data_IF_496499893011
#
_entry.id   IF_496499893011
#
_cell.length_a   1.000
_cell.length_b   1.000
_cell.length_c   1.000
_cell.angle_alpha   90.00
_cell.angle_beta   90.00
_cell.angle_gamma   90.00
#
_symmetry.space_group_name_H-M   'P 1'
#
loop_
_entity.id
_entity.type
_entity.pdbx_description
1 polymer ?
#
# COMPACT_ATOMS: atom_id res chain seq x y z
N UNK A 1 14.19 69.82 -1.19
CA UNK A 1 12.61 68.14 -1.12
C UNK A 1 13.11 68.50 0.57
N UNK A 2 11.55 68.26 0.73
CA UNK A 2 11.13 69.05 2.07
C UNK A 2 10.91 67.70 3.35
N UNK A 3 11.00 68.28 4.56
CA UNK A 3 10.31 68.98 6.15
C UNK A 3 10.39 67.43 6.18
N UNK A 4 11.02 67.07 7.60
CA UNK A 4 10.95 66.50 8.77
C UNK A 4 9.87 67.63 9.64
N UNK A 5 8.73 67.14 9.97
CA UNK A 5 7.97 67.43 11.03
C UNK A 5 7.52 66.47 11.92
N UNK A 6 7.83 66.95 12.94
CA UNK A 6 7.20 65.97 14.24
C UNK A 6 5.79 66.12 14.66
N UNK A 7 5.51 64.61 15.37
CA UNK A 7 4.48 64.59 16.03
C UNK A 7 4.82 63.38 17.29
N UNK A 8 5.57 63.31 18.53
CA UNK A 8 4.87 63.52 19.70
C UNK A 8 4.39 62.34 20.25
N UNK A 9 5.19 61.78 21.31
CA UNK A 9 4.72 61.57 22.90
C UNK A 9 3.32 61.06 22.43
N UNK A 10 2.47 59.64 22.14
CA UNK A 10 1.78 59.15 23.15
C UNK A 10 2.11 58.34 23.83
N UNK A 11 2.03 58.34 25.32
CA UNK A 11 1.96 57.29 26.43
C UNK A 11 1.27 56.34 25.69
N UNK A 12 0.98 55.27 26.30
CA UNK A 12 0.26 54.00 25.58
C UNK A 12 -1.20 54.02 26.76
N UNK A 13 -2.16 54.51 26.07
CA UNK A 13 -3.39 54.27 26.57
C UNK A 13 -3.78 52.79 26.56
N UNK A 14 -3.62 52.32 28.37
CA UNK A 14 -4.11 51.39 28.56
C UNK A 14 -5.07 50.71 28.46
N UNK A 15 -5.62 50.22 27.35
CA UNK A 15 -6.50 49.61 26.56
C UNK A 15 -5.43 48.34 25.84
N UNK A 16 -5.18 47.78 25.76
CA UNK A 16 -4.37 46.78 24.79
C UNK A 16 -5.86 45.27 24.57
N UNK A 17 -6.55 45.82 23.83
CA UNK A 17 -8.13 44.38 23.82
C UNK A 17 -7.36 43.51 23.38
N UNK A 18 -7.19 42.61 24.08
CA UNK A 18 -6.63 41.01 23.89
C UNK A 18 -7.21 40.45 22.69
N UNK A 19 -8.07 40.83 22.13
CA UNK A 19 -8.96 40.47 20.96
C UNK A 19 -8.68 40.83 19.37
N UNK A 20 -7.57 41.96 19.39
CA UNK A 20 -7.32 42.22 18.10
C UNK A 20 -5.62 42.02 18.17
N UNK A 21 -5.04 41.91 18.57
CA UNK A 21 -3.55 40.80 18.80
C UNK A 21 -3.91 39.50 17.87
N UNK A 22 -5.19 38.61 18.09
CA UNK A 22 -4.82 37.22 17.56
C UNK A 22 -5.75 37.07 16.09
N UNK A 23 -5.50 37.89 15.20
CA UNK A 23 -5.82 37.65 13.58
C UNK A 23 -4.17 37.99 13.02
N UNK A 24 -2.78 38.32 13.66
CA UNK A 24 -2.16 38.25 12.53
C UNK A 24 -1.37 37.18 13.34
N UNK A 25 -0.83 35.96 12.18
CA UNK A 25 -0.16 34.80 12.19
C UNK A 25 -0.69 33.44 12.70
N UNK A 26 -1.51 33.06 11.94
CA UNK A 26 -2.04 31.59 12.15
C UNK A 26 -1.08 31.29 10.78
N UNK A 27 0.08 31.21 10.91
CA UNK A 27 0.99 30.25 10.36
C UNK A 27 0.75 28.55 9.70
N UNK A 28 0.00 28.30 9.17
CA UNK A 28 -0.68 27.15 8.97
C UNK A 28 0.12 26.16 8.71
N UNK A 29 0.97 25.47 10.33
CA UNK A 29 1.16 24.49 9.88
C UNK A 29 0.04 23.12 9.68
N UNK A 30 0.01 22.83 8.72
CA UNK A 30 -0.92 22.01 8.60
C UNK A 30 -0.39 20.50 8.99
N UNK A 31 -0.21 20.30 10.34
CA UNK A 31 -0.05 18.89 11.29
C UNK A 31 -0.71 18.57 9.93
N UNK A 32 -0.11 17.55 8.78
CA UNK A 32 -0.48 16.32 7.85
C UNK A 32 -0.87 15.07 8.70
N UNK A 33 -1.55 14.74 9.48
CA UNK A 33 -2.07 13.42 10.24
C UNK A 33 -2.38 12.38 8.76
N UNK A 34 -0.54 11.64 8.87
CA UNK A 34 -0.34 10.76 8.35
C UNK A 34 -1.23 9.56 9.18
N UNK A 35 -2.37 9.05 8.10
CA UNK A 35 -3.33 7.61 8.56
C UNK A 35 -2.22 6.33 8.40
N UNK A 36 -1.71 6.04 9.90
CA UNK A 36 -1.32 4.70 10.03
C UNK A 36 -2.45 3.81 10.44
N UNK A 37 -1.76 2.53 9.91
CA UNK A 37 -2.39 1.19 10.10
C UNK A 37 -1.15 0.03 10.57
N UNK A 38 -1.65 -0.65 11.38
CA UNK A 38 -0.71 -2.23 11.34
C UNK A 38 -1.55 -2.96 12.03
N UNK A 39 -0.71 -4.19 10.62
CA UNK A 39 -1.72 -5.16 10.73
C UNK A 39 -0.84 -6.12 10.73
N UNK A 40 -1.91 -7.22 11.45
CA UNK A 40 -1.15 -8.57 11.33
C UNK A 40 -2.10 -9.59 10.45
N UNK A 41 -1.62 -10.43 9.84
CA UNK A 41 -2.42 -11.33 9.18
C UNK A 41 -1.56 -12.41 9.85
N UNK A 42 -2.29 -13.68 10.16
CA UNK A 42 -1.91 -15.00 10.16
C UNK A 42 -2.39 -16.01 8.61
N UNK A 43 -1.66 -16.69 8.07
CA UNK A 43 -1.95 -17.45 7.23
C UNK A 43 -2.87 -18.90 7.44
N UNK A 44 -3.24 -19.43 7.08
CA UNK A 44 -4.14 -20.37 7.26
C UNK A 44 -3.64 -22.04 6.64
N UNK A 45 -4.19 -23.21 7.07
CA UNK A 45 -3.88 -24.77 6.43
C UNK A 45 -2.71 -24.73 6.10
N UNK A 46 -2.06 -24.62 4.64
CA UNK A 46 -0.74 -25.01 4.46
C UNK A 46 0.15 -24.02 4.90
N UNK A 47 0.09 -22.79 4.92
CA UNK A 47 0.16 -21.50 4.63
C UNK A 47 0.62 -21.07 6.67
N UNK A 48 1.59 -21.73 7.22
CA UNK A 48 1.64 -21.38 8.73
C UNK A 48 2.70 -20.01 8.37
N UNK A 49 2.21 -18.84 8.49
CA UNK A 49 2.75 -17.68 8.15
C UNK A 49 1.94 -16.79 9.22
N UNK A 50 2.83 -15.82 9.91
CA UNK A 50 2.59 -14.47 10.51
C UNK A 50 3.46 -13.35 9.61
N UNK A 51 2.41 -12.39 9.49
CA UNK A 51 2.63 -10.82 8.91
C UNK A 51 2.31 -10.27 9.77
N UNK A 52 3.32 -9.16 10.12
CA UNK A 52 3.30 -8.20 10.19
C UNK A 52 3.80 -6.68 9.40
N UNK A 53 1.89 -6.16 8.93
CA UNK A 53 2.21 -5.07 7.53
C UNK A 53 1.90 -3.90 8.16
N UNK A 54 3.23 -3.05 7.95
CA UNK A 54 2.45 -1.42 8.05
C UNK A 54 2.55 -0.83 6.78
N UNK A 55 1.19 0.01 6.93
CA UNK A 55 0.15 0.70 6.01
C UNK A 55 0.01 2.09 6.77
N UNK A 56 1.08 3.26 5.81
CA UNK A 56 0.83 4.38 5.58
C UNK A 56 0.42 5.11 4.76
N UNK A 57 -0.98 5.84 4.77
CA UNK A 57 -1.67 6.95 3.96
C UNK A 57 -0.89 8.12 4.00
N UNK A 58 -0.69 8.20 2.91
CA UNK A 58 0.63 9.86 2.47
C UNK A 58 -0.69 10.55 1.92
N UNK A 59 0.11 12.58 1.75
CA UNK A 59 -1.00 13.16 0.45
C UNK A 59 -1.08 13.08 -0.50
N UNK A 60 0.45 12.22 -0.90
CA UNK A 60 0.91 12.20 -1.82
C UNK A 60 1.31 10.52 -2.59
N UNK A 61 1.76 9.50 -1.26
CA UNK A 61 2.46 8.90 -1.61
C UNK A 61 2.00 8.35 -0.24
N UNK A 62 1.16 6.89 -0.73
CA UNK A 62 1.40 5.87 0.40
C UNK A 62 2.32 4.49 0.52
N UNK A 63 2.80 4.04 1.51
CA UNK A 63 3.85 3.49 1.87
C UNK A 63 3.46 2.19 2.44
N UNK A 64 3.84 1.07 2.37
CA UNK A 64 3.93 -0.11 2.69
C UNK A 64 5.16 -0.31 3.50
N UNK A 65 5.52 -1.65 4.26
CA UNK A 65 6.55 -2.17 5.33
C UNK A 65 6.06 -3.19 6.10
N UNK A 66 6.20 -4.68 5.29
CA UNK A 66 6.03 -5.75 6.14
C UNK A 66 6.94 -6.42 6.26
N UNK A 67 6.78 -7.47 6.97
CA UNK A 67 7.51 -8.75 7.24
C UNK A 67 6.75 -10.19 7.45
N UNK A 68 7.05 -10.96 6.56
CA UNK A 68 6.35 -12.22 6.89
C UNK A 68 7.37 -13.58 7.36
N UNK A 69 6.85 -13.85 8.26
CA UNK A 69 8.01 -15.47 8.45
C UNK A 69 6.70 -16.79 8.29
N UNK A 70 7.22 -17.85 8.44
CA UNK A 70 6.97 -19.13 7.83
C UNK A 70 7.40 -20.21 7.91
N UNK A 71 6.95 -21.07 7.22
CA UNK A 71 7.35 -22.57 7.12
C UNK A 71 6.58 -23.30 5.95
N UNK A 72 7.12 -23.94 4.85
CA UNK A 72 6.33 -24.31 3.20
C UNK A 72 7.28 -25.38 3.51
N UNK A 73 6.94 -26.39 3.55
CA UNK A 73 7.30 -27.95 3.35
C UNK A 73 9.19 -28.09 4.00
N UNK A 74 8.06 -27.82 5.33
CA UNK A 74 8.93 -27.96 6.43
C UNK A 74 10.52 -27.20 6.33
N UNK A 75 11.10 -26.06 5.13
CA UNK A 75 12.00 -24.76 5.44
C UNK A 75 11.23 -23.89 5.73
N UNK A 76 12.08 -23.30 6.27
CA UNK A 76 11.79 -21.96 7.12
C UNK A 76 11.96 -20.89 6.25
N UNK A 77 11.38 -19.69 6.19
CA UNK A 77 11.19 -18.47 4.95
C UNK A 77 11.22 -17.58 5.85
N UNK A 78 11.06 -16.26 5.32
CA UNK A 78 11.39 -14.91 5.76
C UNK A 78 11.02 -14.08 4.25
N UNK A 79 10.21 -12.77 4.29
CA UNK A 79 9.54 -11.93 3.42
C UNK A 79 9.79 -10.72 4.12
N UNK A 80 11.00 -9.63 3.63
CA UNK A 80 10.84 -8.09 3.76
C UNK A 80 10.91 -7.51 2.66
N UNK A 81 9.30 -6.68 2.68
CA UNK A 81 8.58 -6.01 1.47
C UNK A 81 8.81 -4.61 2.36
N UNK A 82 9.12 -3.48 1.36
CA UNK A 82 8.52 -1.89 1.07
C UNK A 82 7.93 -1.98 -0.02
N UNK A 83 7.37 -1.17 -0.41
CA UNK A 83 6.28 -0.17 -1.42
C UNK A 83 5.88 0.87 -1.53
N UNK A 84 6.09 1.64 -2.28
CA UNK A 84 5.39 2.93 -1.86
C UNK A 84 4.50 2.81 -3.55
N UNK A 85 3.42 3.56 -3.52
CA UNK A 85 1.94 3.55 -4.35
C UNK A 85 1.33 5.31 -4.80
N UNK A 86 0.73 5.65 -5.40
CA UNK A 86 0.53 6.97 -5.72
C UNK A 86 -1.01 6.86 -4.90
N UNK A 87 -1.46 8.40 -4.75
CA UNK A 87 -2.63 7.72 -3.56
C UNK A 87 -4.36 7.18 -4.12
N UNK A 88 -3.61 6.89 -5.51
CA UNK A 88 -5.12 5.64 -6.07
C UNK A 88 -4.25 4.19 -5.53
N UNK A 89 -3.01 4.05 -5.23
CA UNK A 89 -2.70 2.78 -4.77
C UNK A 89 -2.04 2.23 -6.42
N UNK A 90 -1.54 2.81 -7.23
CA UNK A 90 -1.01 2.32 -8.17
C UNK A 90 0.79 2.27 -8.10
N UNK A 91 1.26 0.90 -7.74
CA UNK A 91 2.61 1.24 -7.52
C UNK A 91 3.49 2.23 -8.57
N UNK A 92 4.63 2.52 -7.73
CA UNK A 92 5.56 3.38 -8.20
C UNK A 92 6.83 3.02 -8.29
N UNK A 93 6.71 2.12 -7.00
CA UNK A 93 7.90 1.31 -6.30
C UNK A 93 7.84 0.52 -5.48
N UNK A 94 8.62 -1.00 -5.63
CA UNK A 94 8.56 -2.38 -4.31
C UNK A 94 10.21 -2.73 -4.44
N UNK A 95 10.72 -2.99 -3.57
CA UNK A 95 11.70 -4.11 -2.97
C UNK A 95 11.32 -5.12 -2.19
N UNK A 96 11.56 -6.34 -2.73
CA UNK A 96 10.73 -7.60 -1.71
C UNK A 96 11.88 -8.70 -1.92
N UNK A 97 12.38 -8.19 -0.43
CA UNK A 97 13.53 -9.37 -0.33
C UNK A 97 13.26 -10.29 0.64
N UNK A 98 13.67 -12.05 0.07
CA UNK A 98 12.80 -12.83 0.45
C UNK A 98 14.12 -13.89 0.77
N UNK A 99 13.70 -14.90 1.32
CA UNK A 99 14.72 -16.12 2.12
C UNK A 99 13.74 -17.08 2.04
N UNK A 100 14.62 -18.36 1.59
CA UNK A 100 13.69 -19.61 1.75
C UNK A 100 14.62 -20.27 1.89
N UNK A 101 15.13 -21.16 3.19
CA UNK A 101 16.23 -21.86 3.80
C UNK A 101 17.39 -20.55 4.24
N UNK A 102 18.42 -21.11 3.34
CA UNK A 102 19.92 -20.44 2.89
C UNK A 102 19.48 -19.85 1.96
N UNK A 103 18.80 -19.74 1.07
CA UNK A 103 18.82 -18.83 -0.56
C UNK A 103 17.79 -17.69 -0.15
N UNK A 104 18.92 -16.68 -0.68
CA UNK A 104 18.47 -15.17 -0.38
C UNK A 104 18.22 -14.52 -2.06
N UNK A 105 17.30 -13.96 -2.11
CA UNK A 105 16.66 -13.52 -3.24
C UNK A 105 15.91 -11.98 -3.16
N UNK A 106 16.08 -10.95 -4.31
CA UNK A 106 15.51 -9.80 -4.14
C UNK A 106 14.94 -9.65 -5.43
N UNK A 107 13.27 -8.56 -5.48
CA UNK A 107 12.66 -8.30 -6.61
C UNK A 107 12.79 -7.25 -6.35
N UNK A 108 13.00 -6.37 -6.58
CA UNK A 108 12.70 -4.60 -7.08
C UNK A 108 12.79 -4.37 -8.46
N UNK A 109 11.63 -3.41 -8.42
CA UNK A 109 11.24 -2.52 -9.61
C UNK A 109 10.41 -0.96 -9.36
N UNK A 110 10.74 -0.14 -10.26
CA UNK A 110 10.57 1.09 -10.16
C UNK A 110 9.59 1.24 -11.56
N UNK A 111 7.94 1.86 -11.25
CA UNK A 111 7.16 2.11 -12.47
C UNK A 111 7.19 3.60 -12.52
N UNK A 112 7.75 4.11 -13.97
CA UNK A 112 7.34 5.73 -14.29
C UNK A 112 6.01 5.66 -14.27
N UNK A 113 5.42 7.17 -14.74
CA UNK A 113 4.25 7.34 -14.81
C UNK A 113 3.23 6.77 -16.00
N UNK A 114 4.28 6.26 -16.83
CA UNK A 114 3.77 5.43 -18.36
C UNK A 114 3.61 4.00 -17.94
N UNK A 115 3.86 3.67 -16.43
CA UNK A 115 3.76 2.02 -16.52
C UNK A 115 5.30 1.31 -17.17
N UNK A 116 6.33 2.08 -17.08
CA UNK A 116 7.26 1.11 -17.66
C UNK A 116 8.07 0.91 -16.10
N UNK A 117 8.41 -0.21 -16.36
CA UNK A 117 8.58 -1.13 -15.47
C UNK A 117 10.67 -1.15 -15.29
N UNK A 118 11.25 -0.47 -14.74
CA UNK A 118 12.62 -0.53 -14.52
C UNK A 118 13.45 -1.32 -13.35
N UNK A 119 14.53 -1.73 -13.23
CA UNK A 119 15.18 -2.48 -12.29
C UNK A 119 16.92 -1.35 -12.37
N UNK A 120 17.55 -1.00 -11.87
CA UNK A 120 18.66 -0.26 -11.66
C UNK A 120 18.83 0.44 -13.65
N UNK A 121 17.95 0.98 -13.90
CA UNK A 121 18.00 1.42 -15.24
C UNK A 121 17.51 0.42 -16.33
N UNK A 122 17.61 -0.91 -15.85
CA UNK A 122 17.51 -1.71 -17.33
C UNK A 122 15.57 -1.70 -17.63
N UNK A 123 15.05 -1.23 -18.32
CA UNK A 123 13.92 -1.67 -18.24
C UNK A 123 13.41 -3.00 -18.79
N UNK A 124 11.95 -3.45 -18.60
CA UNK A 124 11.34 -4.76 -18.38
C UNK A 124 9.84 -4.47 -19.35
N UNK A 125 10.20 -4.37 -20.62
CA UNK A 125 9.23 -4.78 -21.47
C UNK A 125 8.02 -5.24 -21.46
N UNK A 126 8.46 -6.86 -20.54
CA UNK A 126 7.53 -7.77 -20.39
C UNK A 126 6.54 -7.55 -19.49
N UNK A 127 6.48 -6.45 -18.65
CA UNK A 127 6.13 -6.10 -17.35
C UNK A 127 5.15 -4.66 -17.02
N UNK A 128 5.04 -4.26 -19.15
CA UNK A 128 4.36 -2.95 -18.72
C UNK A 128 2.47 -3.18 -18.89
N UNK A 129 2.54 -4.72 -19.31
CA UNK A 129 0.60 -5.07 -18.88
C UNK A 129 0.34 -5.01 -17.31
N UNK A 130 1.67 -5.27 -16.13
CA UNK A 130 1.62 -5.70 -14.90
C UNK A 130 0.93 -4.39 -14.22
N UNK A 131 -0.57 -4.23 -13.64
CA UNK A 131 -0.67 -3.45 -13.10
C UNK A 131 -0.62 -3.07 -11.91
N UNK A 132 -0.53 -4.37 -10.86
CA UNK A 132 0.23 -4.72 -9.75
C UNK A 132 0.75 -5.77 -9.73
N UNK A 133 1.49 -5.60 -8.68
CA UNK A 133 2.23 -6.95 -7.69
C UNK A 133 1.57 -7.87 -7.01
N UNK A 134 1.84 -8.96 -7.27
CA UNK A 134 0.79 -10.70 -6.04
C UNK A 134 2.18 -11.26 -5.87
N UNK A 135 2.45 -10.79 -3.80
CA UNK A 135 3.61 -11.94 -3.07
C UNK A 135 2.81 -13.35 -3.02
N UNK A 136 3.09 -14.10 -3.19
CA UNK A 136 2.28 -15.81 -2.77
C UNK A 136 1.89 -15.51 -1.75
N UNK A 137 2.60 -14.94 -0.38
CA UNK A 137 2.77 -15.35 1.13
C UNK A 137 2.16 -14.05 1.65
N UNK A 138 1.49 -13.26 1.08
CA UNK A 138 0.49 -12.12 2.04
C UNK A 138 -0.40 -11.76 1.16
N UNK A 139 -1.70 -11.86 2.01
CA UNK A 139 -3.18 -11.28 1.35
C UNK A 139 -3.31 -9.05 1.06
N UNK A 140 -1.65 -9.16 1.62
CA UNK A 140 -1.96 -7.01 1.38
C UNK A 140 -2.13 -7.07 -0.09
N UNK A 141 -1.13 -7.80 -1.14
CA UNK A 141 -1.07 -7.49 -2.35
C UNK A 141 -2.96 -7.10 -3.17
N UNK A 142 -3.97 -8.15 -2.73
CA UNK A 142 -4.84 -7.67 -2.83
C UNK A 142 -5.62 -6.16 -2.94
N UNK A 143 -5.13 -5.48 -2.33
CA UNK A 143 -5.27 -4.09 -1.57
C UNK A 143 -4.77 -3.40 -2.87
N UNK A 144 -3.57 -4.03 -3.34
CA UNK A 144 -3.25 -3.22 -4.39
C UNK A 144 -3.73 -3.78 -6.22
N UNK A 145 -4.64 -4.57 -6.02
CA UNK A 145 -4.78 -5.25 -7.43
C UNK A 145 -6.43 -4.74 -7.16
N UNK A 146 -7.16 -4.50 -6.30
CA UNK A 146 -8.70 -3.98 -6.32
C UNK A 146 -8.97 -2.75 -6.00
N UNK A 147 -8.28 -1.66 -5.51
CA UNK A 147 -8.51 -0.70 -5.05
C UNK A 147 -8.63 0.44 -6.45
N UNK A 148 -7.70 0.06 -7.12
CA UNK A 148 -7.95 0.78 -8.61
C UNK A 148 -8.62 0.74 -9.62
N UNK A 149 -9.40 -0.63 -9.25
CA UNK A 149 -10.53 -0.62 -10.14
C UNK A 149 -11.66 -0.03 -10.10
N UNK A 150 -11.83 0.18 -8.86
CA UNK A 150 -13.10 0.62 -8.80
C UNK A 150 -14.57 0.07 -8.68
N UNK A 151 -14.84 -0.93 -8.92
CA UNK A 151 -15.59 -1.77 -9.32
C UNK A 151 -16.82 -1.37 -8.62
N UNK A 152 -18.13 -1.33 -9.58
CA UNK A 152 -19.50 -1.48 -9.00
C UNK A 152 -19.59 -3.05 -8.37
N UNK A 153 -20.58 -3.18 -7.81
CA UNK A 153 -21.25 -4.64 -7.19
C UNK A 153 -22.10 -5.37 -8.31
N UNK A 154 -21.73 -6.19 -8.02
CA UNK A 154 -21.63 -6.77 -9.25
C UNK A 154 -21.17 -6.67 -10.58
N UNK A 155 -19.77 -5.81 -10.59
CA UNK A 155 -18.99 -6.06 -11.85
C UNK A 155 -17.85 -6.79 -11.54
N UNK A 156 -16.79 -7.32 -12.42
CA UNK A 156 -16.38 -7.92 -12.64
C UNK A 156 -15.08 -7.40 -13.35
N UNK A 157 -13.82 -7.88 -13.29
CA UNK A 157 -12.49 -7.39 -14.48
C UNK A 157 -11.65 -8.48 -14.12
N UNK A 158 -11.09 -8.60 -15.34
CA UNK A 158 -9.94 -9.03 -15.44
C UNK A 158 -8.52 -8.16 -15.19
N UNK A 159 -7.28 -8.65 -14.32
CA UNK A 159 -5.78 -7.60 -14.59
C UNK A 159 -5.01 -8.52 -14.92
N UNK A 160 -3.97 -8.16 -15.17
CA UNK A 160 -2.45 -8.73 -15.37
C UNK A 160 -1.86 -8.11 -14.19
N UNK A 161 -0.60 -9.48 -13.36
CA UNK A 161 -0.35 -8.53 -12.42
C UNK A 161 1.38 -9.83 -12.67
N UNK A 162 2.06 -8.87 -12.05
CA UNK A 162 3.75 -9.57 -11.66
C UNK A 162 3.40 -10.48 -10.69
N UNK A 163 3.19 -11.77 -10.71
CA UNK A 163 3.23 -12.65 -9.23
C UNK A 163 4.75 -13.01 -8.82
N UNK A 164 4.94 -12.73 -7.56
CA UNK A 164 6.37 -13.20 -7.32
C UNK A 164 5.50 -14.52 -6.60
N UNK A 165 6.50 -15.70 -7.10
CA UNK A 165 6.56 -16.94 -6.37
C UNK A 165 7.25 -17.02 -6.00
N UNK A 166 7.56 -17.37 -4.06
CA UNK A 166 8.78 -17.09 -3.30
C UNK A 166 9.04 -18.67 -3.40
N UNK A 167 8.36 -19.58 -2.92
CA UNK A 167 8.71 -20.94 -2.98
C UNK A 167 9.10 -21.58 -4.53
N UNK A 168 8.51 -21.21 -5.74
CA UNK A 168 9.62 -21.43 -7.01
C UNK A 168 10.52 -20.18 -7.13
N UNK A 169 10.94 -19.82 -6.67
CA UNK A 169 11.85 -18.69 -6.80
C UNK A 169 11.87 -17.34 -8.05
N UNK A 170 10.62 -17.35 -8.47
CA UNK A 170 10.11 -17.24 -9.85
C UNK A 170 9.25 -15.76 -10.00
N UNK A 171 9.40 -15.19 -10.82
CA UNK A 171 8.44 -13.86 -11.71
C UNK A 171 7.51 -14.60 -12.75
N UNK A 172 6.53 -14.01 -13.05
CA UNK A 172 5.32 -14.59 -14.14
C UNK A 172 4.89 -13.52 -13.63
N UNK A 173 4.43 -13.05 -15.24
CA UNK A 173 3.19 -12.19 -15.40
C UNK A 173 1.75 -13.31 -15.39
N UNK A 174 0.74 -12.94 -14.51
CA UNK A 174 -0.39 -13.35 -14.09
C UNK A 174 -1.38 -12.96 -14.64
N UNK A 175 -2.72 -13.53 -15.23
CA UNK A 175 -4.11 -12.88 -15.12
C UNK A 175 -4.71 -13.27 -14.15
N UNK A 176 -5.36 -12.19 -13.16
CA UNK A 176 -6.25 -12.80 -11.66
C UNK A 176 -7.71 -11.55 -12.22
N UNK A 177 -8.66 -12.45 -12.21
CA UNK A 177 -10.27 -11.86 -12.11
C UNK A 177 -10.73 -11.27 -10.56
N UNK A 178 -10.87 -10.20 -10.94
CA UNK A 178 -11.70 -9.73 -9.41
C UNK A 178 -13.13 -9.43 -9.59
N UNK A 179 -14.16 -10.01 -8.74
CA UNK A 179 -15.57 -9.54 -8.85
C UNK A 179 -16.04 -8.89 -7.97
N UNK A 180 -16.55 -7.70 -8.10
CA UNK A 180 -17.51 -7.78 -6.36
C UNK A 180 -18.30 -7.89 -6.09
N UNK A 181 -18.65 -8.55 -5.34
CA UNK A 181 -19.69 -9.25 -5.24
C UNK A 181 -20.88 -8.33 -3.42
N UNK A 182 -19.91 -7.92 -3.45
CA UNK A 182 -20.66 -6.77 -1.93
C UNK A 182 -19.84 -5.70 -2.06
N UNK A 183 -20.39 -4.78 -0.90
CA UNK A 183 -20.02 -3.46 -0.55
C UNK A 183 -18.07 -3.65 -0.09
N UNK A 184 -17.99 -5.09 0.94
CA UNK A 184 -16.52 -5.30 1.00
C UNK A 184 -15.99 -6.71 0.53
N UNK A 185 -17.12 -7.31 -0.35
CA UNK A 185 -16.77 -8.79 -0.63
C UNK A 185 -16.36 -8.83 -2.25
N UNK A 186 -14.81 -9.32 -2.52
CA UNK A 186 -14.63 -9.49 -3.99
C UNK A 186 -14.53 -11.10 -4.07
N UNK A 187 -14.42 -11.57 -5.06
CA UNK A 187 -14.10 -12.79 -5.11
C UNK A 187 -13.36 -12.95 -6.33
N UNK A 188 -11.76 -13.45 -5.77
CA UNK A 188 -10.72 -13.82 -6.79
C UNK A 188 -10.89 -15.38 -7.57
N UNK A 189 -10.05 -14.85 -8.65
CA UNK A 189 -10.21 -16.14 -9.47
C UNK A 189 -8.83 -16.09 -10.27
N UNK A 190 -8.28 -17.03 -10.28
CA UNK A 190 -7.20 -17.53 -11.12
C UNK A 190 -7.21 -17.62 -12.79
N UNK A 191 -6.48 -17.69 -13.50
CA UNK A 191 -6.32 -17.30 -15.19
C UNK A 191 -7.14 -18.77 -15.62
N UNK A 192 -6.46 -19.90 -15.04
CA UNK A 192 -7.04 -21.58 -15.08
C UNK A 192 -8.53 -21.56 -14.53
N UNK A 193 -8.87 -21.16 -13.70
CA UNK A 193 -9.90 -21.58 -12.61
C UNK A 193 -9.84 -22.08 -11.76
N UNK A 194 -8.47 -22.64 -11.51
CA UNK A 194 -7.67 -23.92 -10.57
C UNK A 194 -8.00 -23.06 -9.10
N UNK A 195 -8.22 -22.20 -8.83
CA UNK A 195 -8.34 -21.00 -7.81
C UNK A 195 -9.14 -20.28 -7.42
N UNK A 196 -10.30 -20.33 -6.37
CA UNK A 196 -10.98 -19.53 -6.38
C UNK A 196 -11.10 -18.97 -4.93
N UNK A 197 -11.61 -18.09 -4.22
CA UNK A 197 -11.59 -17.30 -2.95
C UNK A 197 -12.46 -16.42 -2.83
N UNK A 198 -13.04 -15.77 -2.05
CA UNK A 198 -13.75 -14.45 -1.47
C UNK A 198 -12.67 -14.04 -0.57
N UNK A 199 -12.47 -12.78 -0.76
CA UNK A 199 -11.63 -11.34 -0.21
C UNK A 199 -12.93 -10.43 0.95
N UNK A 200 -12.59 -10.61 1.38
CA UNK A 200 -13.42 -9.77 2.77
C UNK A 200 -12.49 -8.45 2.73
N UNK A 201 -12.74 -7.12 2.99
CA UNK A 201 -12.27 -6.12 3.01
C UNK A 201 -12.54 -5.29 3.95
N UNK A 202 -11.59 -4.43 5.03
CA UNK A 202 -12.18 -3.12 5.99
C UNK A 202 -13.19 -2.14 5.14
N UNK A 203 -13.14 -0.69 5.31
CA UNK A 203 -13.27 0.42 5.07
C UNK A 203 -12.12 0.96 4.43
N UNK A 204 -11.19 0.34 4.72
CA UNK A 204 -10.05 1.22 4.24
C UNK A 204 -9.39 0.10 2.70
N UNK A 205 -10.23 -0.58 2.32
CA UNK A 205 -9.58 -1.80 1.71
C UNK A 205 -8.83 -2.70 1.94
N UNK A 206 -8.27 -2.75 3.21
CA UNK A 206 -7.96 -3.87 3.45
C UNK A 206 -8.26 -5.39 4.11
N UNK A 207 -7.63 -6.22 3.64
CA UNK A 207 -8.17 -7.82 3.84
C UNK A 207 -8.39 -7.69 5.01
N UNK A 208 -9.67 -8.37 5.61
CA UNK A 208 -9.84 -9.01 6.93
C UNK A 208 -9.77 -10.53 6.93
N UNK A 209 -10.33 -11.06 5.89
CA UNK A 209 -10.24 -12.58 5.60
C UNK A 209 -10.32 -12.74 4.19
N UNK A 210 -9.63 -13.96 3.80
CA UNK A 210 -8.93 -14.06 2.90
C UNK A 210 -9.63 -15.80 2.87
N UNK A 211 -10.40 -16.03 2.29
CA UNK A 211 -11.07 -17.69 2.86
C UNK A 211 -10.51 -18.65 2.52
N UNK A 212 -9.83 -19.60 3.40
CA UNK A 212 -9.10 -20.57 3.72
C UNK A 212 -7.70 -20.23 3.70
N UNK A 213 -7.13 -18.77 3.46
CA UNK A 213 -5.92 -18.22 3.10
C UNK A 213 -5.20 -17.99 4.36
N UNK A 214 -6.20 -16.39 4.56
CA UNK A 214 -5.36 -15.56 5.54
C UNK A 214 -6.83 -14.77 6.49
N UNK A 215 -6.09 -14.85 7.46
CA UNK A 215 -7.08 -13.82 8.37
C UNK A 215 -6.38 -12.70 9.00
N UNK A 216 -7.00 -11.71 9.44
CA UNK A 216 -6.39 -10.30 10.06
C UNK A 216 -6.67 -10.86 11.63
N UNK A 217 -5.75 -10.53 12.04
CA UNK A 217 -5.88 -10.94 13.92
C UNK A 217 -5.58 -9.90 14.55
N UNK A 218 -5.11 -8.84 13.91
CA UNK A 218 -4.80 -7.40 14.69
C UNK A 218 -4.80 -6.42 14.10
N UNK A 219 -5.55 -5.40 14.00
CA UNK A 219 -5.74 -4.05 13.03
C UNK A 219 -5.49 -2.48 13.96
N UNK A 220 -4.70 -2.57 14.49
CA UNK A 220 -4.19 -0.85 15.07
C UNK A 220 -4.44 0.17 14.20
#
# INVERSE_FOLDING_TARGET
MPRAFLLSRMIPDKHCNAQECTKLFVNQLVVTYMKQRNIIWRGLDDYCTLENCMVTLGERVNSVSSIVLGVIDNVPFRVNYVLHADTMWRITSFDVNYQLGNNAHRVNYKIDTRGNWSNNGIQYPLYCECVAIDISVTPFTNTLAVKPLNLSVGESKSITVLYIDIVEHNTATKKQTYTRLEDNVYRFETEDGNFVANIEFDTDMLVKKYDSLFERVYCG
#
